data_IF_390169131207
#
_entry.id   IF_390169131207
#
_cell.length_a   1.000
_cell.length_b   1.000
_cell.length_c   1.000
_cell.angle_alpha   90.00
_cell.angle_beta   90.00
_cell.angle_gamma   90.00
#
_symmetry.space_group_name_H-M   'P 1'
#
loop_
_entity.id
_entity.type
_entity.pdbx_description
1 polymer ?
#
# COMPACT_ATOMS: atom_id res chain seq x y z
N UNK A 1 4.89 -9.78 0.64
CA UNK A 1 4.96 -10.95 1.78
C UNK A 1 3.71 -11.62 2.40
N UNK A 2 3.26 -12.59 2.79
CA UNK A 2 2.10 -13.38 3.52
C UNK A 2 2.97 -13.28 4.95
N UNK A 3 2.32 -13.17 6.18
CA UNK A 3 1.96 -13.57 7.58
C UNK A 3 1.52 -14.19 7.98
N UNK A 4 1.87 -15.26 8.56
CA UNK A 4 0.53 -16.57 9.41
C UNK A 4 0.14 -15.78 10.71
N UNK A 5 -1.35 -15.24 10.75
CA UNK A 5 -1.61 -14.65 12.07
C UNK A 5 -2.09 -15.45 13.23
N UNK A 6 -2.22 -16.68 13.00
CA UNK A 6 -2.29 -17.39 13.80
C UNK A 6 -1.17 -18.14 14.84
N UNK A 7 0.09 -17.24 14.08
CA UNK A 7 0.90 -17.38 15.14
C UNK A 7 1.23 -16.45 16.05
N UNK A 8 1.54 -16.62 17.32
CA UNK A 8 2.15 -15.50 18.66
C UNK A 8 2.87 -14.49 17.96
N UNK A 9 2.53 -12.96 18.29
CA UNK A 9 2.79 -12.10 17.70
C UNK A 9 4.53 -11.95 18.03
N UNK A 10 5.11 -12.55 18.94
CA UNK A 10 6.72 -12.32 18.78
C UNK A 10 7.43 -13.59 17.37
N UNK A 11 6.74 -13.91 17.15
CA UNK A 11 6.79 -15.41 15.99
C UNK A 11 6.85 -14.45 14.82
N UNK A 12 5.49 -14.46 14.82
CA UNK A 12 4.97 -13.52 13.06
C UNK A 12 6.07 -13.44 11.43
N UNK A 13 6.80 -12.48 12.23
CA UNK A 13 7.88 -11.58 11.88
C UNK A 13 9.37 -12.00 12.06
N UNK A 14 9.52 -12.98 12.25
CA UNK A 14 10.50 -14.15 12.20
C UNK A 14 10.81 -14.30 10.63
N UNK A 15 12.02 -14.38 10.16
CA UNK A 15 12.38 -14.86 8.84
C UNK A 15 11.51 -16.08 8.35
N UNK A 16 11.88 -17.08 9.18
CA UNK A 16 11.37 -18.27 9.04
C UNK A 16 9.86 -18.85 8.99
N UNK A 17 8.92 -17.55 9.91
CA UNK A 17 7.61 -16.91 9.62
C UNK A 17 6.82 -16.85 8.67
N UNK A 18 7.61 -16.30 7.63
CA UNK A 18 7.44 -14.88 6.51
C UNK A 18 7.19 -15.98 5.05
N UNK A 19 6.29 -15.63 4.73
CA UNK A 19 6.08 -15.90 3.12
C UNK A 19 6.31 -15.30 2.14
N UNK A 20 7.47 -15.26 0.98
CA UNK A 20 8.12 -14.07 0.11
C UNK A 20 6.83 -14.89 -0.76
N UNK A 21 5.37 -14.59 -1.17
CA UNK A 21 5.04 -14.81 -2.54
C UNK A 21 5.40 -14.42 -4.10
N UNK A 22 5.91 -13.89 -4.12
CA UNK A 22 6.64 -13.27 -5.16
C UNK A 22 7.53 -11.92 -5.10
N UNK A 23 8.44 -11.63 -6.21
CA UNK A 23 9.09 -11.10 -5.91
C UNK A 23 9.28 -10.09 -7.59
N UNK A 24 9.19 -8.56 -7.14
CA UNK A 24 8.99 -8.12 -8.69
C UNK A 24 10.46 -7.26 -8.85
N UNK A 25 10.75 -7.77 -10.35
CA UNK A 25 11.90 -7.40 -10.62
C UNK A 25 11.95 -5.93 -11.64
N UNK A 26 12.81 -5.34 -10.43
CA UNK A 26 13.22 -3.60 -11.51
C UNK A 26 13.60 -4.00 -13.06
N UNK A 27 13.68 -2.92 -13.72
CA UNK A 27 14.13 -1.26 -12.78
C UNK A 27 12.67 -0.49 -12.70
N UNK A 28 11.79 -1.07 -13.27
CA UNK A 28 10.58 -0.31 -13.37
C UNK A 28 9.41 -1.51 -12.52
N UNK A 29 8.75 -0.23 -11.56
CA UNK A 29 7.55 -0.61 -11.11
C UNK A 29 5.88 -1.39 -12.21
N UNK A 30 5.60 -2.55 -11.80
CA UNK A 30 4.25 -2.62 -12.74
C UNK A 30 3.21 -1.91 -12.67
N UNK A 31 2.62 -1.73 -13.80
CA UNK A 31 0.97 -1.00 -13.53
C UNK A 31 0.09 -1.70 -13.28
N UNK A 32 -1.17 -1.56 -12.50
CA UNK A 32 -1.75 -2.00 -11.90
C UNK A 32 -2.41 -3.19 -12.94
N UNK A 33 -2.60 -3.04 -14.35
CA UNK A 33 -2.65 -4.32 -14.92
C UNK A 33 -1.73 -5.04 -14.60
N UNK A 34 -0.41 -5.03 -14.98
CA UNK A 34 0.80 -5.62 -14.68
C UNK A 34 0.58 -6.60 -13.36
N UNK A 35 0.23 -5.94 -12.44
CA UNK A 35 0.04 -6.51 -11.45
C UNK A 35 -0.86 -7.70 -10.67
N UNK A 36 -1.93 -7.47 -11.64
CA UNK A 36 -2.77 -8.64 -11.67
C UNK A 36 -2.46 -9.78 -12.00
N UNK A 37 -1.65 -9.98 -13.12
CA UNK A 37 -0.72 -11.44 -13.75
C UNK A 37 0.00 -11.60 -12.73
N UNK A 38 0.95 -10.72 -12.10
CA UNK A 38 2.00 -11.57 -10.99
C UNK A 38 1.18 -11.89 -10.14
N UNK A 39 0.01 -11.41 -9.69
CA UNK A 39 -0.66 -12.21 -8.26
C UNK A 39 -1.26 -13.21 -8.81
N UNK A 40 -1.64 -13.52 -10.13
CA UNK A 40 -2.93 -14.47 -10.48
C UNK A 40 -2.60 -15.78 -9.83
N UNK A 41 -1.09 -16.39 -10.24
CA UNK A 41 -0.83 -17.60 -9.39
C UNK A 41 -1.40 -17.54 -7.72
N UNK A 42 -0.82 -16.72 -7.06
CA UNK A 42 -1.51 -16.57 -5.86
C UNK A 42 -2.63 -16.19 -5.50
N UNK A 43 -3.27 -15.54 -6.55
CA UNK A 43 -4.88 -15.56 -6.09
C UNK A 43 -5.79 -17.10 -6.13
N UNK A 44 -5.08 -17.68 -7.39
CA UNK A 44 -5.63 -19.18 -7.77
C UNK A 44 -5.29 -20.16 -6.54
N UNK A 45 -4.00 -20.28 -5.82
CA UNK A 45 -4.03 -20.68 -4.77
C UNK A 45 -4.78 -20.65 -3.66
N UNK A 46 -4.86 -19.76 -3.52
CA UNK A 46 -5.39 -18.32 -1.74
C UNK A 46 -7.56 -19.03 -1.87
N UNK A 47 -7.80 -19.31 -3.89
CA UNK A 47 -8.97 -19.44 -3.84
C UNK A 47 -9.24 -20.93 -3.50
N UNK A 48 -8.07 -21.52 -3.74
CA UNK A 48 -8.16 -22.93 -3.64
C UNK A 48 -7.96 -23.39 -1.77
N UNK A 49 -7.45 -22.76 -1.48
CA UNK A 49 -7.06 -23.01 0.06
C UNK A 49 -8.30 -22.33 1.07
N UNK A 50 -9.22 -21.44 0.13
CA UNK A 50 -10.16 -21.08 0.62
C UNK A 50 -11.38 -21.96 0.92
N UNK A 51 -11.50 -23.21 0.00
CA UNK A 51 -12.21 -24.16 0.06
C UNK A 51 -12.05 -25.25 0.45
N UNK A 52 -10.61 -25.13 1.14
CA UNK A 52 -9.49 -26.11 1.90
C UNK A 52 -9.00 -27.11 1.77
N UNK A 53 -7.83 -27.25 2.07
CA UNK A 53 -6.80 -28.38 1.68
C UNK A 53 -6.49 -28.94 2.89
N UNK A 54 -6.72 -30.71 2.65
CA UNK A 54 -6.48 -31.66 3.51
C UNK A 54 -4.80 -32.39 3.27
N UNK A 55 -4.18 -32.04 4.21
CA UNK A 55 -2.62 -31.91 4.16
C UNK A 55 -2.68 -34.13 4.70
N UNK A 56 -1.71 -34.61 3.83
CA UNK A 56 -1.83 -35.90 4.33
C UNK A 56 -1.01 -36.01 5.87
N UNK A 57 -1.53 -37.47 6.12
CA UNK A 57 -0.85 -37.58 7.50
C UNK A 57 0.48 -37.28 7.52
N UNK A 58 1.15 -37.06 9.17
CA UNK A 58 2.54 -37.11 9.33
C UNK A 58 2.54 -37.77 10.68
N UNK A 59 4.06 -37.55 11.35
CA UNK A 59 4.44 -38.22 12.54
C UNK A 59 3.64 -37.62 13.60
N UNK A 60 3.04 -36.51 13.61
CA UNK A 60 2.58 -35.81 14.76
C UNK A 60 1.13 -35.61 14.59
N UNK A 61 -0.02 -35.91 13.37
CA UNK A 61 -0.81 -35.86 13.02
C UNK A 61 -1.42 -36.88 11.82
N UNK A 62 -1.54 -38.50 12.63
CA UNK A 62 -1.82 -39.73 12.05
C UNK A 62 -3.09 -39.83 10.76
N UNK A 63 -3.87 -38.35 11.51
CA UNK A 63 -5.21 -38.61 10.70
C UNK A 63 -5.14 -37.28 9.30
N UNK A 64 -3.82 -36.75 9.07
CA UNK A 64 -3.70 -35.64 8.15
C UNK A 64 -4.24 -34.21 9.58
N UNK A 65 -4.15 -32.95 8.45
CA UNK A 65 -4.93 -31.72 8.79
C UNK A 65 -5.16 -31.41 7.81
N UNK A 66 -6.81 -30.54 7.99
CA UNK A 66 -7.24 -30.07 7.30
C UNK A 66 -7.28 -28.52 7.46
N UNK A 67 -7.00 -27.24 6.36
CA UNK A 67 -6.81 -26.09 6.94
C UNK A 67 -7.52 -25.19 5.83
N UNK A 68 -7.98 -23.75 6.20
CA UNK A 68 -8.36 -23.00 5.75
C UNK A 68 -7.49 -21.89 5.41
N UNK A 69 -7.68 -21.25 4.16
CA UNK A 69 -6.53 -19.98 4.22
C UNK A 69 -7.45 -18.52 4.00
N UNK A 70 -7.52 -17.08 4.32
CA UNK A 70 -7.42 -16.43 4.16
C UNK A 70 -6.56 -14.66 4.31
N UNK A 71 -6.73 -14.23 3.43
CA UNK A 71 -6.05 -12.88 3.44
C UNK A 71 -7.02 -11.71 4.41
N UNK A 72 -6.40 -11.63 5.69
CA UNK A 72 -7.12 -10.84 6.36
C UNK A 72 -7.22 -9.11 6.12
N UNK A 73 -6.52 -8.51 5.67
CA UNK A 73 -5.42 -7.41 5.34
C UNK A 73 -4.30 -7.39 4.46
N UNK A 74 -4.05 -6.51 3.56
CA UNK A 74 -3.03 -5.77 2.85
C UNK A 74 -2.74 -4.56 3.78
N UNK A 75 -1.56 -4.83 4.21
CA UNK A 75 -0.59 -3.27 5.12
C UNK A 75 0.30 -2.79 3.97
N UNK A 76 0.54 -2.02 3.30
CA UNK A 76 0.46 -1.15 2.07
C UNK A 76 0.56 0.46 2.37
N UNK A 77 1.76 0.89 1.59
CA UNK A 77 1.97 2.17 0.97
C UNK A 77 0.98 2.87 0.62
N UNK A 78 0.20 4.12 0.19
CA UNK A 78 -0.38 4.36 -0.77
C UNK A 78 -0.30 4.23 -2.32
N UNK A 79 0.76 4.34 -2.80
CA UNK A 79 1.05 3.93 -3.86
C UNK A 79 0.75 2.32 -4.29
N UNK A 80 1.26 1.26 -3.71
CA UNK A 80 1.01 0.17 -3.81
C UNK A 80 -0.13 -0.29 -3.44
N UNK A 81 -1.02 0.35 -2.67
CA UNK A 81 -2.27 -0.32 -1.83
C UNK A 81 -2.92 0.32 -3.57
N UNK A 82 -3.01 1.31 -4.25
CA UNK A 82 -4.12 1.71 -4.74
C UNK A 82 -3.91 0.80 -6.22
N UNK A 83 -2.45 0.30 -6.88
CA UNK A 83 -2.61 -0.38 -7.61
C UNK A 83 -3.19 -2.19 -7.32
N UNK A 84 -2.75 -2.90 -5.64
CA UNK A 84 -3.07 -3.85 -5.35
C UNK A 84 -4.53 -3.59 -6.00
N UNK A 85 -5.16 -2.53 -4.72
CA UNK A 85 -6.55 -2.78 -4.56
C UNK A 85 -8.02 -2.17 -6.01
N UNK A 86 -6.83 -1.59 -6.70
CA UNK A 86 -7.37 -1.15 -7.90
C UNK A 86 -8.23 0.05 -7.97
N UNK A 87 -7.96 1.05 -6.75
CA UNK A 87 -8.25 2.36 -6.67
C UNK A 87 -7.05 3.27 -7.64
N UNK A 88 -7.96 4.20 -8.03
CA UNK A 88 -7.04 5.56 -8.52
C UNK A 88 -5.86 6.07 -7.52
N UNK A 89 -4.91 6.13 -7.90
CA UNK A 89 -3.89 7.54 -7.21
C UNK A 89 -4.05 8.67 -6.82
N UNK A 90 -3.47 8.95 -6.18
CA UNK A 90 -3.27 10.44 -5.20
C UNK A 90 -3.43 11.32 -6.14
N UNK A 91 -3.13 11.64 -7.35
CA UNK A 91 -3.39 12.47 -8.45
C UNK A 91 -4.98 12.26 -9.14
N UNK A 92 -5.50 11.41 -8.70
CA UNK A 92 -6.94 11.18 -8.91
C UNK A 92 -8.01 12.00 -8.75
N UNK A 93 -9.00 12.25 -9.30
CA UNK A 93 -10.32 12.80 -8.88
C UNK A 93 -10.45 12.58 -7.49
N UNK A 94 -10.88 11.05 -7.56
CA UNK A 94 -11.65 10.03 -6.11
C UNK A 94 -10.23 9.52 -5.45
N UNK A 95 -9.12 10.59 -4.92
CA UNK A 95 -7.99 10.14 -4.51
C UNK A 95 -7.98 9.19 -3.14
N UNK A 96 -9.22 9.45 -2.36
CA UNK A 96 -9.81 8.39 -1.02
C UNK A 96 -10.09 7.12 -1.56
N UNK A 97 -9.27 6.31 -0.60
CA UNK A 97 -9.47 5.03 -0.84
C UNK A 97 -10.90 4.87 -0.08
N UNK A 98 -11.20 5.00 1.22
CA UNK A 98 -12.00 4.83 2.30
C UNK A 98 -13.37 5.74 2.18
N UNK A 99 -13.09 7.15 1.84
CA UNK A 99 -14.38 7.81 0.39
C UNK A 99 -14.66 8.30 -0.26
N UNK A 100 -15.28 9.03 -0.62
CA UNK A 100 -15.75 9.30 -2.17
C UNK A 100 -15.15 10.78 -2.23
N UNK A 101 -14.93 11.04 -1.71
CA UNK A 101 -14.98 12.82 -1.74
C UNK A 101 -13.79 13.31 -3.29
N UNK A 102 -14.94 13.83 -3.55
CA UNK A 102 -13.72 14.71 -4.65
C UNK A 102 -12.64 15.81 -4.56
N UNK A 103 -11.43 15.65 -5.20
CA UNK A 103 -10.28 16.70 -5.09
C UNK A 103 -10.43 17.81 -5.21
N UNK A 104 -11.55 18.31 -5.65
CA UNK A 104 -12.54 19.49 -5.87
C UNK A 104 -12.71 19.88 -4.69
N UNK A 105 -12.97 19.21 -3.29
CA UNK A 105 -13.67 19.11 -2.16
C UNK A 105 -12.80 19.07 -1.16
N UNK A 106 -11.55 19.03 -1.86
CA UNK A 106 -10.20 18.66 -0.75
C UNK A 106 -10.50 19.48 0.95
N UNK A 107 -10.43 20.61 0.46
CA UNK A 107 -10.79 21.91 1.64
C UNK A 107 -11.83 21.03 2.84
N UNK A 108 -12.66 20.28 2.34
CA UNK A 108 -14.04 20.25 3.00
C UNK A 108 -13.51 19.37 3.75
N UNK A 109 -13.56 19.87 5.67
CA UNK A 109 -13.39 19.17 6.61
C UNK A 109 -14.12 18.41 7.40
N UNK A 110 -14.92 17.39 7.66
CA UNK A 110 -15.52 17.02 8.35
C UNK A 110 -16.88 15.79 8.19
N UNK A 111 -17.10 14.76 8.72
CA UNK A 111 -17.82 13.59 8.64
C UNK A 111 -19.21 13.88 7.32
N UNK A 112 -19.56 15.04 7.43
CA UNK A 112 -20.33 15.12 7.08
C UNK A 112 -20.38 15.60 5.09
N UNK A 113 -19.09 15.47 4.91
CA UNK A 113 -18.62 16.12 3.83
C UNK A 113 -18.26 14.63 3.03
N UNK A 114 -17.92 13.67 4.03
CA UNK A 114 -17.17 12.22 3.35
C UNK A 114 -18.31 11.04 3.44
N UNK A 115 -18.70 10.51 2.38
CA UNK A 115 -19.37 9.30 2.35
C UNK A 115 -18.31 7.94 1.85
N UNK A 116 -18.40 7.12 3.35
CA UNK A 116 -17.19 5.59 3.13
C UNK A 116 -17.88 5.04 1.98
N UNK A 117 -16.76 4.80 1.31
CA UNK A 117 -17.04 3.56 0.14
C UNK A 117 -17.71 2.55 0.80
N UNK A 118 -18.93 1.90 0.01
CA UNK A 118 -19.45 0.85 0.46
C UNK A 118 -19.24 -0.24 -0.88
N UNK A 119 -19.20 -1.79 0.14
CA UNK A 119 -18.61 -2.69 -0.81
C UNK A 119 -19.40 -2.52 -1.70
N UNK A 120 -20.92 -2.26 -1.95
CA UNK A 120 -21.93 -3.07 -2.74
C UNK A 120 -21.52 -1.68 -3.83
N UNK A 121 -21.37 -0.73 -3.79
CA UNK A 121 -21.00 0.32 -4.26
C UNK A 121 -19.55 0.22 -5.54
N UNK A 122 -18.83 -0.58 -4.36
CA UNK A 122 -17.38 -0.64 -5.08
C UNK A 122 -17.53 -1.89 -6.04
N UNK A 123 -18.05 -3.12 -5.62
CA UNK A 123 -18.24 -4.23 -6.55
C UNK A 123 -19.38 -3.90 -8.01
N UNK A 124 -20.17 -3.20 -7.73
CA UNK A 124 -21.16 -2.50 -9.13
C UNK A 124 -19.91 -1.66 -9.71
N UNK A 125 -19.43 -0.88 -9.05
CA UNK A 125 -18.16 -0.45 -10.42
C UNK A 125 -17.33 -1.01 -10.98
N UNK A 126 -16.87 -2.20 -10.33
CA UNK A 126 -15.70 -3.09 -10.97
C UNK A 126 -16.85 -3.63 -11.88
N UNK A 127 -17.82 -4.75 -12.08
CA UNK A 127 -18.77 -4.67 -12.67
C UNK A 127 -18.76 -3.80 -13.89
N UNK A 128 -19.11 -2.56 -13.24
CA UNK A 128 -19.59 -1.70 -14.89
C UNK A 128 -17.90 -1.51 -15.76
N UNK A 129 -17.11 -1.32 -14.84
CA UNK A 129 -15.22 -1.24 -15.30
C UNK A 129 -15.34 -2.77 -16.59
N UNK A 130 -15.53 -3.93 -15.75
CA UNK A 130 -14.99 -5.58 -16.67
C UNK A 130 -16.19 -5.21 -17.35
N UNK A 131 -17.67 -4.90 -18.14
CA UNK A 131 -17.74 -5.13 -18.87
C UNK A 131 -17.90 -3.75 -19.94
N UNK A 132 -16.76 -2.88 -19.58
CA UNK A 132 -16.69 -1.66 -20.18
C UNK A 132 -15.65 -1.62 -21.48
N UNK A 133 -15.98 -1.24 -22.82
CA UNK A 133 -14.63 -0.92 -23.36
C UNK A 133 -13.48 -0.64 -22.88
N UNK A 134 -12.05 -0.54 -23.68
CA UNK A 134 -11.08 0.05 -22.95
C UNK A 134 -10.68 1.36 -22.78
N UNK A 135 -11.97 2.42 -23.96
CA UNK A 135 -11.85 3.58 -23.84
C UNK A 135 -12.69 3.72 -22.54
N UNK A 136 -13.74 3.13 -22.42
CA UNK A 136 -15.01 3.11 -21.02
C UNK A 136 -14.63 3.25 -20.03
N UNK A 137 -13.63 1.93 -19.62
CA UNK A 137 -13.15 1.85 -18.77
C UNK A 137 -11.95 2.95 -18.38
N UNK A 138 -11.21 3.62 -18.90
CA UNK A 138 -10.58 4.83 -18.64
C UNK A 138 -11.47 6.18 -18.33
N UNK A 139 -12.69 6.24 -18.71
CA UNK A 139 -13.68 6.81 -17.49
C UNK A 139 -14.24 6.92 -16.59
N UNK A 140 -14.96 5.12 -16.58
CA UNK A 140 -15.13 4.75 -15.53
C UNK A 140 -14.38 4.95 -14.19
N UNK A 141 -13.13 4.54 -14.70
CA UNK A 141 -11.65 5.05 -13.49
C UNK A 141 -11.85 6.72 -13.19
N UNK A 142 -11.63 7.08 -14.00
CA UNK A 142 -11.78 8.41 -13.77
C UNK A 142 -12.95 9.41 -12.82
N UNK A 143 -14.33 8.34 -13.00
CA UNK A 143 -15.49 9.41 -12.82
C UNK A 143 -15.58 8.83 -11.53
N UNK A 144 -15.37 7.34 -10.98
CA UNK A 144 -15.30 6.73 -9.93
C UNK A 144 -14.26 6.55 -9.13
N UNK A 145 -12.86 6.61 -9.37
CA UNK A 145 -11.87 6.44 -9.00
C UNK A 145 -11.67 4.41 -8.49
N UNK A 146 -12.24 3.96 -9.78
CA UNK A 146 -12.32 2.22 -9.21
C UNK A 146 -12.05 1.33 -10.50
N UNK A 147 -10.90 0.20 -10.45
CA UNK A 147 -10.85 -0.09 -11.69
C UNK A 147 -10.42 -1.70 -10.87
N UNK A 148 -10.54 -2.46 -12.10
CA UNK A 148 -10.41 -4.42 -11.21
C UNK A 148 -9.17 -4.31 -10.91
N UNK A 149 -9.15 -4.97 -9.44
CA UNK A 149 -7.85 -6.05 -9.18
C UNK A 149 -8.22 -7.39 -9.09
N UNK A 150 -7.18 -7.88 -9.45
CA UNK A 150 -7.57 -9.52 -8.98
C UNK A 150 -7.54 -10.10 -7.86
N UNK A 151 -7.59 -9.25 -6.80
CA UNK A 151 -8.05 -9.45 -5.37
C UNK A 151 -9.55 -9.94 -5.25
N UNK A 152 -10.24 -8.61 -6.24
CA UNK A 152 -12.01 -9.25 -5.86
C UNK A 152 -12.33 -10.51 -6.43
N UNK A 153 -11.16 -11.03 -7.25
CA UNK A 153 -11.74 -12.60 -7.21
C UNK A 153 -11.63 -13.82 -6.19
N UNK A 154 -10.92 -13.31 -4.65
CA UNK A 154 -11.44 -13.52 -3.23
C UNK A 154 -12.39 -13.69 -3.05
N UNK A 155 -13.55 -14.77 -2.73
CA UNK A 155 -14.92 -14.20 -2.27
C UNK A 155 -14.92 -13.43 -1.02
N UNK A 156 -13.86 -13.51 0.21
CA UNK A 156 -13.88 -12.71 1.30
C UNK A 156 -13.42 -11.41 1.28
N UNK A 157 -13.07 -10.93 0.20
CA UNK A 157 -11.86 -10.13 -0.05
C UNK A 157 -12.95 -8.62 -0.03
N UNK A 158 -12.97 -7.84 0.31
CA UNK A 158 -13.60 -6.68 0.57
C UNK A 158 -12.25 -5.10 0.70
N UNK A 159 -11.66 -5.10 -0.90
CA UNK A 159 -11.18 -3.68 -0.65
C UNK A 159 -11.23 -2.12 0.30
N UNK A 160 -12.76 -2.33 0.66
CA UNK A 160 -12.82 -1.15 1.05
C UNK A 160 -12.43 -1.10 2.44
N UNK A 161 -12.52 -2.20 3.39
CA UNK A 161 -12.46 -2.43 4.41
C UNK A 161 -11.20 -3.39 5.05
N UNK A 162 -10.23 -4.07 4.14
CA UNK A 162 -9.14 -5.09 4.28
C UNK A 162 -7.63 -4.48 3.94
N UNK A 163 -7.80 -3.06 4.16
CA UNK A 163 -6.78 -2.30 3.51
C UNK A 163 -6.02 -1.29 4.84
N UNK A 164 -4.89 -1.62 5.45
CA UNK A 164 -4.21 -0.90 6.07
C UNK A 164 -3.17 -0.01 5.65
N UNK A 165 -3.55 1.20 5.49
CA UNK A 165 -1.93 2.14 5.39
C UNK A 165 -0.94 2.10 5.91
N UNK A 166 0.25 1.88 5.95
CA UNK A 166 1.51 1.32 6.38
C UNK A 166 1.62 2.91 7.05
N UNK A 167 1.41 2.59 8.33
CA UNK A 167 2.40 3.74 9.27
C UNK A 167 3.70 4.47 9.04
N UNK A 168 4.12 3.72 8.84
CA UNK A 168 5.98 3.76 8.78
C UNK A 168 6.38 5.15 7.35
N UNK A 169 5.66 4.54 6.35
CA UNK A 169 5.84 5.09 4.88
C UNK A 169 4.88 6.15 4.98
N UNK A 170 3.71 6.44 5.19
CA UNK A 170 2.82 7.55 4.96
C UNK A 170 2.60 8.35 5.86
N UNK A 171 2.66 7.75 7.36
CA UNK A 171 2.76 9.05 8.46
C UNK A 171 4.03 9.38 8.63
N UNK A 172 5.04 8.64 9.34
CA UNK A 172 6.37 8.87 9.65
C UNK A 172 7.40 9.58 8.75
N UNK A 173 7.36 8.78 7.53
CA UNK A 173 8.40 9.21 6.59
C UNK A 173 7.92 9.81 5.43
N UNK A 174 6.26 10.09 5.65
CA UNK A 174 5.62 10.85 4.31
C UNK A 174 5.16 12.34 5.54
N UNK A 175 4.09 12.57 6.38
CA UNK A 175 3.47 13.56 6.61
C UNK A 175 4.38 13.91 7.65
N UNK A 176 4.87 13.29 8.76
CA UNK A 176 6.04 14.14 10.11
C UNK A 176 6.60 14.56 9.39
N UNK A 177 7.59 13.50 8.68
CA UNK A 177 8.77 14.50 7.87
C UNK A 177 8.43 15.62 7.31
N UNK A 178 7.75 15.98 6.13
CA UNK A 178 7.20 16.84 5.27
C UNK A 178 6.86 18.09 6.33
N UNK A 179 5.88 17.69 7.41
CA UNK A 179 5.26 18.82 8.35
C UNK A 179 6.93 19.34 9.24
N UNK A 180 7.44 18.65 9.79
CA UNK A 180 8.96 18.94 10.05
C UNK A 180 9.55 19.62 9.69
N UNK A 181 9.97 19.28 8.15
CA UNK A 181 10.45 20.03 7.63
C UNK A 181 10.43 21.60 7.13
N UNK A 182 9.01 21.37 6.38
CA UNK A 182 8.29 22.55 5.79
C UNK A 182 7.22 23.50 6.65
N UNK A 183 6.95 22.97 7.64
CA UNK A 183 6.16 23.45 8.30
C UNK A 183 6.30 24.16 9.77
N UNK A 184 7.35 23.26 10.05
CA UNK A 184 8.16 23.31 11.24
C UNK A 184 9.68 24.15 10.82
N UNK A 185 10.16 24.12 9.98
CA UNK A 185 11.06 24.24 9.97
C UNK A 185 12.43 23.81 9.70
N UNK A 186 12.46 22.85 11.04
CA UNK A 186 13.09 21.91 11.57
C UNK A 186 14.36 21.14 10.03
N UNK A 187 15.09 22.04 9.98
CA UNK A 187 15.81 21.96 8.66
C UNK A 187 16.95 20.50 9.13
N UNK A 188 16.53 19.24 8.38
CA UNK A 188 17.97 18.49 8.86
C UNK A 188 19.43 19.31 7.99
N UNK A 189 20.33 19.51 9.06
CA UNK A 189 21.38 20.02 8.62
C UNK A 189 22.16 19.44 7.60
N UNK A 190 22.22 19.75 6.28
CA UNK A 190 22.62 19.73 5.25
C UNK A 190 23.07 18.43 4.69
N UNK A 191 21.54 18.15 4.11
CA UNK A 191 22.22 17.08 2.84
C UNK A 191 20.88 17.34 1.61
N UNK A 192 21.10 16.91 0.33
CA UNK A 192 20.60 17.57 -0.73
C UNK A 192 19.10 17.67 -0.84
N UNK A 193 18.56 18.84 -0.54
CA UNK A 193 17.27 19.56 -1.29
C UNK A 193 16.83 18.59 -2.75
N UNK A 194 16.85 17.83 -2.92
CA UNK A 194 16.01 17.40 -4.23
C UNK A 194 14.22 18.33 -4.44
N UNK A 195 14.53 19.33 -5.55
CA UNK A 195 13.61 20.19 -5.76
C UNK A 195 13.08 19.41 -6.77
N UNK A 196 11.63 18.84 -6.57
CA UNK A 196 10.69 18.66 -7.38
C UNK A 196 10.13 19.41 -8.20
N UNK A 197 11.26 20.43 -9.05
CA UNK A 197 10.88 21.00 -9.99
C UNK A 197 9.57 20.84 -11.39
N UNK A 198 8.24 21.43 -10.77
CA UNK A 198 7.27 21.73 -11.61
C UNK A 198 7.37 22.73 -12.33
N UNK A 199 6.99 22.59 -13.83
CA UNK A 199 7.06 23.24 -15.27
C UNK A 199 7.88 24.71 -14.91
N UNK A 200 8.64 24.26 -16.63
CA UNK A 200 8.88 25.65 -17.28
C UNK A 200 7.66 25.79 -18.54
N UNK A 201 7.04 26.93 -18.38
CA UNK A 201 6.73 27.69 -19.90
C UNK A 201 7.54 28.93 -19.93
N UNK A 202 7.81 29.47 -21.27
CA UNK A 202 8.57 29.91 -21.74
C UNK A 202 8.63 31.54 -21.04
N UNK A 203 9.36 32.31 -20.96
CA UNK A 203 9.55 33.46 -21.64
C UNK A 203 11.28 34.48 -20.97
N UNK A 204 11.92 34.86 -22.16
CA UNK A 204 12.82 35.56 -21.46
C UNK A 204 13.22 36.40 -20.74
N UNK A 205 14.54 36.81 -20.02
CA UNK A 205 15.46 37.85 -19.86
C UNK A 205 14.88 39.05 -18.60
N UNK A 206 15.99 39.31 -18.22
CA UNK A 206 17.14 40.22 -17.83
C UNK A 206 17.61 40.50 -16.36
N UNK A 207 18.84 40.59 -16.15
CA UNK A 207 19.91 41.22 -15.28
C UNK A 207 18.94 41.60 -14.05
N UNK A 208 20.17 41.64 -12.79
CA UNK A 208 20.93 42.42 -11.48
C UNK A 208 20.72 42.76 -10.40
N UNK A 209 21.24 42.46 -9.52
CA UNK A 209 22.09 42.99 -8.70
C UNK A 209 21.30 43.84 -7.32
N UNK A 210 22.18 43.10 -6.41
CA UNK A 210 22.43 43.77 -4.79
C UNK A 210 21.22 43.35 -4.02
N UNK A 211 21.23 43.33 -2.44
CA UNK A 211 22.28 43.67 -2.10
C UNK A 211 21.86 43.42 -0.10
N UNK A 212 22.65 43.17 0.60
CA UNK A 212 22.72 43.56 1.87
C UNK A 212 22.31 42.62 3.44
N UNK A 213 23.27 41.68 4.19
CA UNK A 213 23.14 41.39 5.20
C UNK A 213 22.61 42.46 6.34
N UNK A 214 22.11 41.91 7.28
CA UNK A 214 21.74 42.33 8.85
C UNK A 214 21.93 41.29 9.69
N UNK A 215 23.09 40.82 10.72
CA UNK A 215 23.06 40.05 11.29
C UNK A 215 22.60 41.00 12.91
N UNK A 216 21.08 40.19 13.01
CA UNK A 216 20.69 39.85 14.61
C UNK A 216 21.34 39.23 15.78
N UNK A 217 22.38 39.39 16.76
CA UNK A 217 22.20 38.83 17.93
C UNK A 217 21.58 38.23 18.52
N UNK A 218 20.15 38.45 18.28
CA UNK A 218 19.07 37.25 18.19
C UNK A 218 19.18 35.80 17.88
N UNK A 219 19.75 35.52 16.67
CA UNK A 219 19.71 33.87 16.31
C UNK A 219 20.83 33.31 17.24
N UNK A 220 21.78 33.62 17.92
CA UNK A 220 22.93 32.89 18.69
C UNK A 220 22.05 32.77 19.74
N UNK A 221 20.89 33.08 20.70
CA UNK A 221 20.56 32.99 21.93
C UNK A 221 19.79 31.76 21.68
N UNK A 222 18.83 31.87 20.47
CA UNK A 222 17.72 31.07 20.53
C UNK A 222 18.51 29.38 19.78
N UNK A 223 19.82 29.37 19.26
CA UNK A 223 20.57 28.41 18.70
C UNK A 223 21.12 27.16 19.90
N UNK A 224 21.52 28.04 21.04
CA UNK A 224 22.10 27.59 21.98
C UNK A 224 20.90 27.08 22.98
N UNK A 225 19.64 27.37 22.84
CA UNK A 225 18.76 27.07 23.61
C UNK A 225 18.21 25.65 22.86
N UNK A 226 18.17 25.70 21.65
CA UNK A 226 18.02 24.83 20.75
C UNK A 226 18.68 23.18 20.76
N UNK A 227 20.03 24.02 21.09
CA UNK A 227 21.15 22.51 21.56
C UNK A 227 21.27 22.16 22.70
N UNK A 228 20.61 22.93 23.64
CA UNK A 228 20.06 21.95 24.96
C UNK A 228 19.49 21.51 25.17
N UNK A 229 18.09 21.58 24.19
CA UNK A 229 16.73 20.93 24.34
C UNK A 229 17.69 19.79 23.60
N UNK A 230 18.07 19.48 22.41
CA UNK A 230 18.31 18.34 21.59
C UNK A 230 19.51 17.69 22.78
N UNK A 231 20.50 18.18 23.34
CA UNK A 231 21.36 17.37 23.78
C UNK A 231 20.15 16.50 25.18
N UNK A 232 19.36 16.78 25.72
CA UNK A 232 18.49 16.20 26.69
C UNK A 232 17.75 15.51 25.59
N UNK A 233 17.11 15.59 25.07
CA UNK A 233 16.51 14.37 24.34
C UNK A 233 17.35 13.58 24.13
N UNK A 234 18.13 13.36 23.46
CA UNK A 234 19.22 12.72 23.10
C UNK A 234 19.83 11.78 24.26
N UNK A 235 19.81 12.65 25.49
CA UNK A 235 20.26 12.15 26.69
C UNK A 235 19.38 10.91 27.62
N UNK A 236 17.81 11.72 27.29
CA UNK A 236 16.98 10.72 27.28
C UNK A 236 16.02 9.51 26.77
N UNK A 237 16.57 9.90 25.63
CA UNK A 237 16.54 8.25 24.56
C UNK A 237 17.57 7.78 24.96
N UNK A 238 19.11 8.11 25.25
CA UNK A 238 20.13 6.79 25.54
C UNK A 238 19.48 6.31 26.76
N UNK A 239 19.05 7.24 27.86
CA UNK A 239 18.71 6.03 29.10
C UNK A 239 17.69 5.74 28.91
N UNK A 240 16.69 5.68 28.07
CA UNK A 240 15.56 4.84 28.37
C UNK A 240 16.06 3.48 26.91
N UNK A 241 17.25 3.37 26.50
CA UNK A 241 17.79 2.14 25.91
C UNK A 241 18.14 1.07 26.58
N UNK A 242 17.71 -0.43 27.00
CA UNK A 242 18.37 -1.30 27.84
C UNK A 242 19.86 -1.91 26.79
N UNK A 243 20.87 -1.03 27.55
CA UNK A 243 22.06 -1.94 27.25
C UNK A 243 22.27 -2.93 27.22
N UNK A 244 22.15 -3.75 26.04
CA UNK A 244 22.82 -4.87 25.86
C UNK A 244 23.64 -5.44 24.37
N UNK A 245 25.03 -4.38 24.40
CA UNK A 245 25.40 -4.36 22.99
C UNK A 245 26.03 -5.94 23.26
N UNK A 246 25.73 -7.35 22.41
CA UNK A 246 26.59 -8.43 22.12
C UNK A 246 26.72 -8.30 20.66
N UNK A 247 28.00 -7.82 19.90
CA UNK A 247 28.65 -7.49 18.72
C UNK A 247 28.73 -9.19 18.48
N UNK A 248 27.80 -10.41 18.15
CA UNK A 248 28.41 -11.50 17.48
C UNK A 248 28.98 -11.49 15.72
N UNK A 249 30.16 -11.51 15.62
CA UNK A 249 30.66 -11.21 14.54
C UNK A 249 30.34 -12.64 14.05
N UNK A 250 29.01 -12.49 13.09
CA UNK A 250 28.89 -13.48 11.56
C UNK A 250 29.79 -13.15 10.37
N UNK A 251 30.82 -13.64 10.44
CA UNK A 251 31.97 -13.38 9.60
C UNK A 251 32.12 -15.22 9.71
N UNK A 252 32.32 -15.68 8.47
CA UNK A 252 32.45 -17.30 8.06
C UNK A 252 31.32 -18.44 8.56
N UNK A 253 30.44 -18.75 7.82
CA UNK A 253 30.07 -20.61 7.64
C UNK A 253 30.11 -20.64 6.23
N UNK A 254 30.54 -21.93 5.90
CA UNK A 254 30.63 -22.33 4.74
C UNK A 254 29.08 -22.49 3.95
N UNK A 255 29.07 -22.71 2.33
CA UNK A 255 28.01 -22.69 1.67
C UNK A 255 27.40 -24.21 1.33
N UNK A 256 26.61 -24.55 1.72
CA UNK A 256 26.08 -26.31 1.29
C UNK A 256 25.95 -25.87 -0.14
N UNK A 257 26.27 -27.06 -1.00
CA UNK A 257 25.95 -27.17 -2.72
C UNK A 257 24.35 -27.29 -2.44
N UNK A 258 23.37 -26.70 -2.86
CA UNK A 258 22.17 -26.86 -3.68
C UNK A 258 22.37 -26.77 -5.09
N UNK A 259 22.05 -27.59 -5.83
CA UNK A 259 21.71 -28.16 -7.10
C UNK A 259 20.38 -27.06 -7.53
N UNK A 260 20.80 -26.65 -8.47
CA UNK A 260 19.58 -25.29 -9.02
C UNK A 260 19.15 -26.32 -10.11
N UNK A 261 17.52 -26.13 -9.38
CA UNK A 261 16.59 -26.03 -11.06
C UNK A 261 16.77 -25.30 -11.53
N UNK A 262 16.63 -25.78 -13.11
CA UNK A 262 16.77 -25.12 -14.51
C UNK A 262 15.63 -23.92 -14.37
N UNK A 263 16.38 -22.94 -15.32
CA UNK A 263 15.58 -21.39 -14.97
C UNK A 263 14.00 -22.02 -16.05
N UNK A 264 13.01 -22.07 -15.25
CA UNK A 264 11.82 -22.03 -16.15
C UNK A 264 11.89 -20.30 -16.58
N UNK A 265 12.11 -19.60 -18.01
CA UNK A 265 11.36 -18.47 -18.21
C UNK A 265 10.10 -18.49 -18.52
N UNK A 266 9.31 -18.44 -17.32
CA UNK A 266 8.05 -17.78 -17.45
C UNK A 266 7.62 -16.34 -18.56
N UNK A 267 6.94 -17.26 -19.57
CA UNK A 267 6.42 -15.85 -20.65
C UNK A 267 5.06 -15.72 -19.70
N UNK A 268 5.26 -14.10 -19.51
CA UNK A 268 4.03 -13.33 -18.52
C UNK A 268 3.07 -13.63 -19.84
N UNK A 269 2.03 -14.41 -19.40
CA UNK A 269 0.59 -14.66 -19.95
C UNK A 269 0.35 -13.15 -20.23
N UNK A 270 -0.44 -12.78 -21.39
CA UNK A 270 -1.17 -11.63 -21.98
C UNK A 270 -3.04 -11.88 -21.53
N UNK A 271 -3.35 -10.59 -20.66
CA UNK A 271 -4.88 -10.94 -20.48
C UNK A 271 -5.69 -10.60 -21.59
N UNK A 272 -6.41 -11.59 -21.16
CA UNK A 272 -7.82 -11.20 -21.77
C UNK A 272 -8.18 -9.92 -21.22
N UNK A 273 -8.42 -8.64 -21.86
CA UNK A 273 -8.97 -7.48 -21.67
C UNK A 273 -10.60 -7.42 -21.37
N UNK A 274 -10.82 -9.03 -21.97
CA UNK A 274 -12.35 -9.29 -21.79
C UNK A 274 -12.47 -10.54 -20.46
N UNK A 275 -11.67 -10.32 -19.59
CA UNK A 275 -11.44 -11.83 -18.78
C UNK A 275 -12.60 -10.98 -17.70
N UNK A 276 -13.54 -12.31 -17.21
CA UNK A 276 -14.89 -11.65 -16.74
C UNK A 276 -14.67 -12.66 -15.20
N UNK A 277 -14.92 -12.65 -14.15
CA UNK A 277 -15.04 -13.96 -13.27
C UNK A 277 -16.18 -14.67 -13.29
N UNK A 278 -16.11 -15.98 -13.58
CA UNK A 278 -17.25 -16.49 -13.77
C UNK A 278 -17.94 -16.53 -12.64
N UNK A 279 -17.69 -15.99 -11.29
CA UNK A 279 -18.54 -15.78 -10.29
C UNK A 279 -19.12 -14.49 -10.27
N UNK A 280 -19.12 -13.63 -11.40
CA UNK A 280 -19.91 -12.20 -11.58
C UNK A 280 -21.28 -13.04 -12.34
N UNK A 281 -22.08 -13.99 -12.67
CA UNK A 281 -23.32 -13.53 -13.12
C UNK A 281 -23.93 -12.42 -12.60
N UNK A 282 -24.72 -11.19 -13.24
CA UNK A 282 -25.15 -9.95 -13.18
C UNK A 282 -27.01 -10.74 -13.33
N UNK A 283 -26.76 -11.61 -13.63
CA UNK A 283 -28.54 -12.29 -14.11
C UNK A 283 -29.13 -12.49 -12.28
N UNK A 284 -28.54 -12.72 -11.20
CA UNK A 284 -28.71 -12.65 -10.07
C UNK A 284 -29.26 -11.19 -9.31
N UNK A 285 -28.25 -10.47 -9.70
CA UNK A 285 -28.79 -8.84 -9.34
C UNK A 285 -29.87 -8.50 -9.46
N UNK A 286 -30.92 -9.02 -8.80
CA UNK A 286 -32.28 -8.46 -9.06
C UNK A 286 -32.61 -6.40 -8.50
N UNK A 287 -33.24 -6.09 -9.43
CA UNK A 287 -33.54 -4.39 -9.19
C UNK A 287 -33.86 -4.14 -8.33
N UNK A 288 -34.10 -4.54 -6.79
CA UNK A 288 -34.14 -4.31 -5.92
C UNK A 288 -32.55 -4.17 -5.24
N UNK A 289 -32.05 -4.27 -5.64
CA UNK A 289 -30.43 -4.50 -4.87
C UNK A 289 -29.90 -3.14 -5.93
N UNK A 290 -30.47 -2.66 -6.80
CA UNK A 290 -30.13 -1.32 -7.31
C UNK A 290 -30.43 -0.11 -7.02
N UNK A 291 -32.01 -0.06 -6.14
CA UNK A 291 -32.43 0.79 -5.10
C UNK A 291 -31.91 -0.05 -3.78
N UNK A 292 -30.97 1.03 -3.09
CA UNK A 292 -30.56 0.72 -1.80
C UNK A 292 -31.34 1.16 -0.97
N UNK A 293 -32.61 -0.41 -0.32
CA UNK A 293 -33.02 -0.31 1.10
C UNK A 293 -31.98 -0.84 1.87
N UNK A 294 -32.40 0.26 2.75
CA UNK A 294 -31.45 -0.22 4.21
C UNK A 294 -31.94 -1.69 5.22
N UNK A 295 -30.98 -2.56 5.09
CA UNK A 295 -31.64 -3.39 6.40
C UNK A 295 -31.05 -2.86 7.53
N UNK A 296 -31.43 -2.26 8.68
CA UNK A 296 -31.50 -2.26 9.44
C UNK A 296 -31.54 -3.62 10.21
N UNK A 297 -31.11 -3.90 11.29
CA UNK A 297 -31.29 -5.43 12.01
C UNK A 297 -30.86 -6.57 11.84
N UNK A 298 -29.50 -6.64 12.41
CA UNK A 298 -28.79 -7.70 13.00
C UNK A 298 -27.51 -7.35 13.65
#
# INVERSE_FOLDING_TARGET
MLICLNLPPSERLKPENVYVAGIIPGPKEPTALQLNYLLMPLIKELKELWQGYHFSPTSTGPSGSFICVAILMAIVDVVAMCKLTGFISHSGNHFCNFCTIHKAQIEEIGPQFHYTRSYQNHKSTIAKWLWASPQQRQAILSEYGVQYSILEDLPYWDATRMVNLDIMNNLILGILKDHAAFKLCMAQSKSKIYFRSGRKSDDTNTSDSDSMTSNSSLDKISLRGAHSLIRDAAKVINESLPTTSTQKNYLSMPTPHMQHPSSVSAEIPSFDSNYIPSEWDISALSDHQIKGEALEDL
#
